data_IF_417187200661
#
_entry.id   IF_417187200661
#
_cell.length_a   1.000
_cell.length_b   1.000
_cell.length_c   1.000
_cell.angle_alpha   90.00
_cell.angle_beta   90.00
_cell.angle_gamma   90.00
#
_symmetry.space_group_name_H-M   'P 1'
#
loop_
_entity.id
_entity.type
_entity.pdbx_description
1 polymer ?
#
# COMPACT_ATOMS: atom_id res chain seq x y z
N UNK A 1 -26.43 -19.03 -37.44
CA UNK A 1 -26.06 -17.98 -35.79
C UNK A 1 -26.01 -16.72 -35.25
N UNK A 2 -27.24 -16.14 -34.87
CA UNK A 2 -26.73 -14.59 -35.52
C UNK A 2 -25.67 -14.46 -33.71
N UNK A 3 -24.99 -13.09 -33.47
CA UNK A 3 -24.42 -12.72 -32.26
C UNK A 3 -25.02 -13.09 -30.47
N UNK A 4 -26.83 -12.16 -30.99
CA UNK A 4 -27.43 -12.41 -30.08
C UNK A 4 -28.13 -14.10 -29.97
N UNK A 5 -27.72 -14.90 -30.84
CA UNK A 5 -28.16 -16.17 -29.99
C UNK A 5 -26.82 -16.74 -29.46
N UNK A 6 -25.88 -15.74 -29.44
CA UNK A 6 -24.45 -16.62 -28.65
C UNK A 6 -24.13 -15.93 -27.18
N UNK A 7 -25.34 -15.00 -27.02
CA UNK A 7 -25.05 -14.06 -26.30
C UNK A 7 -26.54 -14.78 -25.32
N UNK A 8 -27.66 -15.14 -26.15
CA UNK A 8 -28.54 -15.34 -25.05
C UNK A 8 -28.27 -16.93 -24.04
N UNK A 9 -27.33 -17.51 -25.51
CA UNK A 9 -26.75 -19.13 -24.80
C UNK A 9 -25.37 -18.62 -23.83
N UNK A 10 -24.97 -18.08 -23.95
CA UNK A 10 -23.83 -17.71 -22.31
C UNK A 10 -24.81 -17.55 -21.08
N UNK A 11 -25.72 -16.83 -21.10
CA UNK A 11 -26.76 -16.97 -20.32
C UNK A 11 -27.06 -17.81 -19.12
N UNK A 12 -27.69 -19.28 -19.97
CA UNK A 12 -27.90 -20.57 -19.66
C UNK A 12 -26.76 -21.45 -18.79
N UNK A 13 -25.37 -21.00 -19.16
CA UNK A 13 -24.34 -21.67 -18.37
C UNK A 13 -24.07 -21.37 -17.21
N UNK A 14 -24.44 -20.58 -16.18
CA UNK A 14 -23.95 -20.11 -15.12
C UNK A 14 -24.87 -21.83 -14.22
N UNK A 15 -24.39 -22.12 -13.93
CA UNK A 15 -24.85 -23.30 -12.82
C UNK A 15 -25.62 -22.26 -11.47
N UNK A 16 -27.09 -22.77 -11.55
CA UNK A 16 -28.13 -22.31 -10.33
C UNK A 16 -27.63 -21.97 -8.55
N UNK A 17 -26.04 -23.10 -8.42
CA UNK A 17 -25.57 -23.13 -7.33
C UNK A 17 -25.07 -22.20 -6.73
N UNK A 18 -24.53 -21.16 -7.44
CA UNK A 18 -23.95 -19.62 -7.16
C UNK A 18 -24.98 -19.20 -6.51
N UNK A 19 -25.94 -18.75 -7.50
CA UNK A 19 -27.29 -17.81 -6.70
C UNK A 19 -27.50 -18.26 -5.13
N UNK A 20 -27.48 -19.63 -4.57
CA UNK A 20 -27.86 -20.13 -3.43
C UNK A 20 -26.99 -19.54 -2.28
N UNK A 21 -25.42 -19.49 -2.54
CA UNK A 21 -24.10 -19.01 -1.36
C UNK A 21 -24.29 -17.44 -1.53
N UNK A 22 -24.67 -16.70 -2.70
CA UNK A 22 -24.92 -15.76 -2.42
C UNK A 22 -25.77 -15.12 -1.52
N UNK A 23 -27.03 -15.65 -1.19
CA UNK A 23 -27.94 -15.08 -0.19
C UNK A 23 -27.58 -15.76 1.57
N UNK A 24 -27.38 -16.50 1.25
CA UNK A 24 -26.75 -16.99 2.89
C UNK A 24 -25.35 -16.07 3.31
N UNK A 25 -24.54 -15.31 2.69
CA UNK A 25 -23.75 -14.16 3.42
C UNK A 25 -23.82 -12.99 3.88
N UNK A 26 -25.46 -12.44 3.76
CA UNK A 26 -26.13 -11.02 4.03
C UNK A 26 -25.84 -10.71 5.72
N UNK A 27 -24.48 -11.23 6.03
CA UNK A 27 -24.01 -10.36 7.17
C UNK A 27 -23.60 -8.92 6.36
N UNK A 28 -23.73 -7.69 6.78
CA UNK A 28 -23.57 -6.76 5.92
C UNK A 28 -22.07 -6.09 5.37
N UNK A 29 -21.75 -6.59 4.65
CA UNK A 29 -20.45 -5.98 3.68
C UNK A 29 -20.81 -4.50 4.14
N UNK A 30 -19.82 -3.61 4.66
CA UNK A 30 -20.00 -2.81 5.04
C UNK A 30 -19.43 -2.20 3.88
N UNK A 31 -19.92 -1.40 3.36
CA UNK A 31 -20.01 -0.44 2.05
C UNK A 31 -18.64 0.43 2.11
N UNK A 32 -17.39 -0.14 1.95
CA UNK A 32 -16.22 0.97 2.17
C UNK A 32 -16.10 2.10 1.09
N UNK A 33 -17.08 2.12 0.56
CA UNK A 33 -17.36 3.45 -0.30
C UNK A 33 -18.50 4.20 0.65
N UNK A 34 -19.61 3.98 1.55
CA UNK A 34 -19.83 4.95 2.01
C UNK A 34 -18.73 5.60 3.24
N UNK A 35 -18.35 4.59 3.58
CA UNK A 35 -17.18 5.30 4.88
C UNK A 35 -15.83 6.32 4.55
N UNK A 36 -15.71 5.58 2.87
CA UNK A 36 -14.38 6.52 2.69
C UNK A 36 -15.82 7.84 1.65
N UNK A 37 -16.93 7.76 1.40
CA UNK A 37 -17.29 9.07 0.80
C UNK A 37 -18.03 10.03 1.55
N UNK A 38 -18.34 9.24 3.11
CA UNK A 38 -18.58 9.85 4.25
C UNK A 38 -17.70 10.88 4.86
N UNK A 39 -16.54 10.07 4.99
CA UNK A 39 -14.62 11.02 5.04
C UNK A 39 -14.79 12.06 4.35
N UNK A 40 -14.68 11.85 2.73
CA UNK A 40 -14.71 12.75 1.69
C UNK A 40 -16.05 13.81 1.83
N UNK A 41 -17.21 14.03 1.86
CA UNK A 41 -18.12 14.57 2.14
C UNK A 41 -18.49 15.34 3.47
N UNK A 42 -17.95 14.72 4.64
CA UNK A 42 -17.78 15.34 5.75
C UNK A 42 -16.69 16.03 6.11
N UNK A 43 -15.66 16.03 5.21
CA UNK A 43 -14.82 16.99 5.20
C UNK A 43 -14.87 18.16 3.83
N UNK A 44 -16.42 18.53 3.27
CA UNK A 44 -16.59 19.28 2.43
C UNK A 44 -17.63 20.65 3.44
N UNK A 45 -18.78 19.72 4.44
CA UNK A 45 -19.44 20.81 5.21
C UNK A 45 -18.92 21.10 6.63
N UNK A 46 -17.43 21.31 6.83
CA UNK A 46 -17.30 21.72 7.90
C UNK A 46 -15.61 21.94 7.51
N UNK A 47 -16.02 23.93 7.12
CA UNK A 47 -14.62 24.64 7.58
C UNK A 47 -13.67 24.33 8.19
N UNK A 48 -12.74 22.53 7.72
CA UNK A 48 -11.90 22.05 9.17
C UNK A 48 -11.20 23.09 8.73
N UNK A 49 -10.70 24.59 9.60
CA UNK A 49 -9.50 25.03 9.28
C UNK A 49 -8.39 24.01 9.50
N UNK A 50 -7.21 24.30 8.82
CA UNK A 50 -6.01 23.54 9.07
C UNK A 50 -4.71 24.12 10.60
N UNK A 51 -5.99 23.52 11.64
CA UNK A 51 -5.24 23.79 12.70
C UNK A 51 -4.71 22.33 12.55
N UNK A 52 -3.18 23.00 12.72
CA UNK A 52 -2.04 21.91 12.89
C UNK A 52 -2.42 20.31 13.31
N UNK A 53 -3.41 19.81 13.12
CA UNK A 53 -3.15 18.39 14.00
C UNK A 53 -2.54 17.49 13.32
N UNK A 54 -1.33 18.59 12.46
CA UNK A 54 0.03 17.54 12.17
C UNK A 54 1.13 16.84 13.65
N UNK A 55 0.81 15.78 13.05
CA UNK A 55 1.82 14.77 14.15
C UNK A 55 3.34 15.56 14.05
N UNK A 56 3.69 16.22 13.09
CA UNK A 56 4.66 16.93 12.70
C UNK A 56 5.30 18.20 13.54
N UNK A 57 3.95 19.05 13.83
CA UNK A 57 4.44 20.25 14.59
C UNK A 57 3.98 20.12 16.03
N UNK A 58 3.39 18.96 16.53
CA UNK A 58 3.45 18.72 18.32
C UNK A 58 4.54 17.12 18.79
N UNK A 59 5.60 16.96 17.73
CA UNK A 59 6.76 16.67 18.26
C UNK A 59 7.34 16.87 19.74
N UNK A 60 7.16 16.34 20.49
CA UNK A 60 7.76 16.25 22.19
C UNK A 60 9.12 15.59 22.01
N UNK A 61 9.73 15.64 20.91
CA UNK A 61 10.79 14.95 20.75
C UNK A 61 11.26 13.84 19.71
N UNK A 62 12.01 12.41 20.32
CA UNK A 62 12.11 11.55 19.21
C UNK A 62 11.87 10.77 19.01
N UNK A 63 11.33 9.59 18.31
CA UNK A 63 10.68 8.59 18.53
C UNK A 63 11.82 7.48 18.11
N UNK A 64 12.71 7.11 19.36
CA UNK A 64 13.98 6.26 19.89
C UNK A 64 13.79 4.93 19.35
N UNK A 65 12.34 4.28 20.00
CA UNK A 65 12.28 2.68 19.23
C UNK A 65 12.07 2.98 17.70
N UNK A 66 11.90 3.51 16.89
CA UNK A 66 11.42 3.51 15.70
C UNK A 66 12.90 4.17 14.54
N UNK A 67 13.52 4.95 15.97
CA UNK A 67 14.72 5.36 15.32
C UNK A 67 15.55 3.93 15.43
N UNK A 68 15.72 3.59 16.20
CA UNK A 68 16.91 2.39 16.75
C UNK A 68 16.28 1.00 15.79
N UNK A 69 14.79 0.85 15.61
CA UNK A 69 14.33 -0.29 14.48
C UNK A 69 15.21 -0.02 12.94
N UNK A 70 14.51 1.07 12.70
CA UNK A 70 15.59 1.66 10.65
C UNK A 70 16.65 1.61 11.04
N UNK A 71 17.66 2.13 12.18
CA UNK A 71 19.11 2.22 11.65
C UNK A 71 19.74 0.75 12.03
N UNK A 72 18.82 -0.24 13.08
CA UNK A 72 19.51 -0.88 13.59
C UNK A 72 19.24 -2.13 11.87
N UNK A 73 18.19 -1.81 11.37
CA UNK A 73 18.07 -3.03 10.18
C UNK A 73 19.20 -2.44 9.00
N UNK A 74 19.45 -1.13 8.91
CA UNK A 74 20.42 -0.42 8.21
C UNK A 74 21.98 -1.04 8.83
N UNK A 75 22.08 -0.96 9.54
CA UNK A 75 23.80 -2.05 10.38
C UNK A 75 23.59 -2.84 9.80
N UNK A 76 22.53 -3.84 10.21
CA UNK A 76 22.13 -5.30 10.10
C UNK A 76 22.54 -5.30 8.27
N UNK A 77 22.00 -4.67 7.88
CA UNK A 77 22.23 -4.71 6.05
C UNK A 77 23.46 -4.66 5.81
N UNK A 78 24.28 -3.69 6.23
CA UNK A 78 25.44 -3.52 5.96
C UNK A 78 26.82 -4.80 6.08
N UNK A 79 26.22 -5.56 6.98
CA UNK A 79 26.82 -6.95 7.67
C UNK A 79 26.59 -8.30 6.69
N UNK A 80 25.24 -7.64 5.66
CA UNK A 80 24.98 -8.95 5.01
C UNK A 80 25.99 -9.46 3.94
N UNK A 81 26.66 -8.56 2.85
CA UNK A 81 27.63 -8.81 2.54
C UNK A 81 28.96 -9.76 2.90
N UNK A 82 29.22 -10.05 4.30
CA UNK A 82 30.38 -10.52 5.12
C UNK A 82 29.77 -12.31 4.89
N UNK A 83 28.37 -11.97 5.10
CA UNK A 83 27.34 -13.58 4.95
C UNK A 83 26.49 -13.93 3.49
N UNK A 84 27.43 -13.59 2.61
CA UNK A 84 26.65 -13.88 1.08
C UNK A 84 26.62 -15.55 1.05
N UNK A 85 24.63 -15.85 0.39
CA UNK A 85 24.84 -16.57 0.23
C UNK A 85 23.66 -16.71 -1.39
N UNK A 86 23.67 -17.56 -2.17
CA UNK A 86 22.39 -17.29 -3.14
C UNK A 86 21.67 -17.77 -2.67
N UNK A 87 21.29 -18.51 -1.62
CA UNK A 87 20.03 -18.67 -0.85
C UNK A 87 19.33 -18.20 -0.46
N UNK A 88 20.35 -17.10 0.37
CA UNK A 88 20.09 -15.41 1.08
C UNK A 88 19.90 -14.79 0.08
N UNK A 89 20.26 -14.39 -0.76
CA UNK A 89 19.99 -13.54 -1.92
C UNK A 89 18.66 -14.03 -2.63
N UNK A 90 18.36 -14.96 -2.85
CA UNK A 90 17.06 -15.80 -3.77
C UNK A 90 15.83 -15.21 -2.63
N UNK A 91 15.71 -15.70 -1.33
CA UNK A 91 15.05 -15.39 -0.17
C UNK A 91 14.88 -13.74 -0.09
N UNK A 92 15.85 -13.26 -0.16
CA UNK A 92 16.08 -11.81 0.11
C UNK A 92 14.70 -11.27 -1.52
N UNK A 93 15.35 -11.48 -2.66
CA UNK A 93 14.26 -11.29 -3.74
C UNK A 93 13.10 -11.49 -3.54
N UNK A 94 12.79 -13.05 -3.18
CA UNK A 94 11.12 -13.22 -2.91
C UNK A 94 10.58 -12.44 -2.30
N UNK A 95 10.84 -12.71 -0.92
CA UNK A 95 10.59 -11.69 0.40
C UNK A 95 10.15 -10.25 -0.09
N UNK A 96 11.46 -9.28 -0.75
CA UNK A 96 11.43 -8.49 -1.37
C UNK A 96 9.84 -8.47 -2.52
N UNK A 97 9.50 -9.09 -2.86
CA UNK A 97 8.27 -9.25 -3.64
C UNK A 97 7.25 -9.54 -3.25
N UNK A 98 6.89 -10.43 -1.99
CA UNK A 98 6.20 -10.90 -1.42
C UNK A 98 5.56 -9.82 -0.08
N UNK A 99 6.67 -8.72 0.35
CA UNK A 99 6.41 -8.18 1.22
C UNK A 99 6.09 -6.74 0.70
N UNK A 100 6.66 -6.09 -0.41
CA UNK A 100 6.65 -4.85 -1.22
C UNK A 100 5.75 -5.36 -2.31
N UNK A 101 5.20 -6.34 -3.41
CA UNK A 101 4.32 -5.89 -4.25
C UNK A 101 3.40 -6.58 -3.60
N UNK A 102 3.29 -7.46 -2.94
CA UNK A 102 1.85 -8.11 -2.31
C UNK A 102 1.28 -7.52 -0.89
N UNK A 103 2.50 -7.16 0.06
CA UNK A 103 2.14 -6.51 1.21
C UNK A 103 1.96 -5.04 1.19
N UNK A 104 2.76 -3.99 0.72
CA UNK A 104 2.59 -2.55 0.51
C UNK A 104 1.36 -2.37 -0.19
N UNK A 105 1.80 -2.44 -1.68
CA UNK A 105 1.29 -2.20 -2.67
C UNK A 105 0.29 -2.63 -3.36
N UNK A 106 0.02 -4.04 -3.07
CA UNK A 106 -1.31 -4.44 -3.31
C UNK A 106 -2.26 -4.31 -1.94
N UNK A 107 -1.70 -4.86 -1.09
CA UNK A 107 -2.61 -5.14 0.32
C UNK A 107 -2.39 -3.82 0.86
N UNK A 108 -2.09 -3.00 1.48
CA UNK A 108 -2.36 -2.03 2.31
C UNK A 108 -2.57 -0.57 1.14
N UNK A 109 -2.04 -0.49 0.26
CA UNK A 109 -2.13 0.44 -0.30
C UNK A 109 -3.32 0.70 -1.40
N UNK A 110 -3.94 -0.25 -2.56
CA UNK A 110 -4.36 -0.59 -3.22
C UNK A 110 -5.99 -1.43 -2.51
N UNK A 111 -5.86 -1.90 -1.63
CA UNK A 111 -6.80 -2.64 -1.15
C UNK A 111 -7.19 -2.50 0.32
N UNK A 112 -6.58 -1.74 1.30
CA UNK A 112 -6.84 -1.30 2.41
C UNK A 112 -7.33 0.16 2.35
N UNK A 113 -6.27 0.91 1.37
CA UNK A 113 -6.31 2.18 1.56
C UNK A 113 -7.24 2.79 0.84
N UNK A 114 -7.54 2.60 -0.50
CA UNK A 114 -8.31 3.12 -1.56
C UNK A 114 -9.33 2.06 -2.20
N UNK A 115 -9.21 0.81 -1.48
CA UNK A 115 -10.67 -0.23 -1.69
C UNK A 115 -10.68 -0.26 -3.32
N UNK A 116 -9.52 -0.48 -4.16
CA UNK A 116 -9.71 -0.34 -5.47
C UNK A 116 -9.82 -2.08 -6.00
N UNK A 117 -9.75 -2.64 -5.16
CA UNK A 117 -11.31 -4.53 -5.09
C UNK A 117 -11.56 -4.82 -4.03
N UNK A 118 -12.27 -5.85 -4.35
CA UNK A 118 -13.20 -6.38 -2.83
C UNK A 118 -12.34 -7.72 -2.85
N UNK A 119 -12.18 -8.28 -1.40
CA UNK A 119 -12.20 -9.67 -1.64
C UNK A 119 -12.61 -10.40 -0.11
N UNK A 120 -12.37 -11.58 -0.10
CA UNK A 120 -12.60 -12.44 1.28
C UNK A 120 -11.76 -11.65 2.28
N UNK A 121 -12.74 -11.82 3.79
CA UNK A 121 -11.97 -11.33 4.82
C UNK A 121 -10.28 -12.08 5.32
N UNK A 122 -10.37 -13.77 4.75
CA UNK A 122 -9.22 -14.22 4.99
C UNK A 122 -7.94 -13.69 4.12
N UNK A 123 -8.56 -13.26 2.92
CA UNK A 123 -7.66 -12.63 2.06
C UNK A 123 -7.24 -11.70 2.29
N UNK A 124 -7.75 -10.55 2.70
CA UNK A 124 -7.93 -8.94 3.46
C UNK A 124 -6.61 -9.65 4.44
N UNK A 125 -7.21 -10.38 6.07
CA UNK A 125 -5.54 -10.32 6.96
C UNK A 125 -5.06 -10.99 6.67
N UNK A 126 -4.58 -12.12 5.29
CA UNK A 126 -3.39 -12.14 4.76
C UNK A 126 -2.47 -11.04 4.44
N UNK A 127 -3.29 -10.13 3.42
CA UNK A 127 -2.33 -8.74 2.76
C UNK A 127 -2.16 -8.37 4.35
N UNK A 128 -2.56 -8.02 5.28
CA UNK A 128 -2.47 -7.06 6.58
C UNK A 128 -1.36 -7.69 7.49
N UNK A 129 -1.38 -9.19 6.84
CA UNK A 129 -0.43 -9.81 7.79
C UNK A 129 1.31 -9.70 6.79
N UNK A 130 0.83 -10.06 5.29
CA UNK A 130 2.29 -9.71 4.62
C UNK A 130 2.58 -8.09 4.52
N UNK A 131 1.46 -7.15 4.45
CA UNK A 131 2.25 -5.69 4.88
C UNK A 131 2.59 -5.52 6.01
N UNK A 132 2.31 -6.02 7.10
CA UNK A 132 3.08 -6.12 8.52
C UNK A 132 4.59 -6.28 8.95
N UNK A 133 4.79 -7.72 7.44
CA UNK A 133 6.33 -7.94 8.07
C UNK A 133 7.10 -6.99 6.64
N UNK A 134 6.68 -6.18 6.21
CA UNK A 134 7.32 -5.70 5.51
C UNK A 134 8.11 -4.64 6.61
N UNK A 135 8.00 -4.20 7.37
CA UNK A 135 8.70 -3.10 8.55
C UNK A 135 7.85 -2.18 8.52
N UNK A 136 7.18 -1.32 7.45
CA UNK A 136 6.57 -0.35 7.46
C UNK A 136 5.53 0.28 7.83
N UNK A 137 5.29 -0.47 9.33
CA UNK A 137 4.42 -0.34 10.30
C UNK A 137 3.15 -0.94 10.29
N UNK A 138 2.34 -1.43 10.94
CA UNK A 138 0.78 -1.79 11.06
C UNK A 138 0.17 -1.69 9.78
N UNK A 139 -0.61 -2.02 9.33
CA UNK A 139 -1.94 -1.85 7.82
C UNK A 139 -2.50 -0.49 8.42
N UNK A 140 -2.98 -0.54 9.75
CA UNK A 140 -4.11 0.70 10.32
C UNK A 140 -3.39 2.15 10.48
N UNK A 141 -1.93 1.76 10.70
CA UNK A 141 -1.30 3.26 11.43
C UNK A 141 -0.75 3.72 9.69
N UNK A 142 -0.11 3.05 8.83
CA UNK A 142 0.01 3.06 7.69
C UNK A 142 -0.87 3.49 6.45
N UNK A 143 -1.93 3.11 6.20
CA UNK A 143 -3.32 3.81 5.96
C UNK A 143 -3.85 4.79 6.34
N UNK A 144 -3.93 5.17 7.46
CA UNK A 144 -4.19 6.12 8.17
C UNK A 144 -3.58 7.31 7.83
N UNK A 145 -2.22 7.51 8.11
CA UNK A 145 -1.30 8.27 6.97
C UNK A 145 -1.57 8.23 5.91
N UNK A 146 -1.60 7.38 5.09
CA UNK A 146 -1.88 7.58 3.61
C UNK A 146 -2.81 8.23 3.32
N UNK A 147 -4.21 8.16 3.78
CA UNK A 147 -5.48 8.46 3.71
C UNK A 147 -5.09 10.04 3.98
N UNK A 148 -4.42 10.22 5.03
CA UNK A 148 -4.35 11.70 5.57
C UNK A 148 -3.42 12.69 4.20
N UNK A 149 -2.77 11.59 4.06
CA UNK A 149 -1.39 12.46 2.54
C UNK A 149 -2.24 12.19 1.47
N UNK A 150 -3.47 11.92 0.94
CA UNK A 150 -4.49 12.34 -0.13
C UNK A 150 -5.26 12.95 0.18
N UNK A 151 -5.51 13.25 1.54
CA UNK A 151 -6.24 14.60 1.75
C UNK A 151 -5.72 15.85 2.04
N UNK A 152 -4.20 15.88 2.39
CA UNK A 152 -3.48 17.04 2.69
C UNK A 152 -2.74 16.93 1.58
N UNK A 153 -2.42 16.04 0.33
CA UNK A 153 -1.25 16.05 -0.89
C UNK A 153 -0.26 17.44 -1.07
N UNK A 154 0.93 17.22 -0.28
CA UNK A 154 1.66 18.88 -0.38
C UNK A 154 1.32 20.17 -0.20
N UNK A 155 -0.09 19.72 1.01
CA UNK A 155 -1.05 20.85 1.70
C UNK A 155 0.22 20.63 3.28
N UNK A 156 -0.11 22.24 3.71
CA UNK A 156 -0.15 22.10 5.42
C UNK A 156 -1.26 20.64 6.00
N UNK A 157 -0.31 19.83 6.54
CA UNK A 157 -0.93 18.65 7.48
C UNK A 157 -0.72 17.40 6.71
N UNK A 158 0.00 17.16 5.53
CA UNK A 158 0.35 16.17 5.09
C UNK A 158 1.82 15.80 5.53
N UNK A 159 1.32 14.53 6.15
CA UNK A 159 2.52 13.74 6.83
C UNK A 159 4.06 13.98 6.56
N UNK A 160 4.15 13.58 5.13
CA UNK A 160 6.08 13.55 4.68
C UNK A 160 5.71 14.56 3.47
N UNK A 161 4.86 15.68 3.23
CA UNK A 161 5.39 16.67 2.23
C UNK A 161 6.89 16.77 1.51
N UNK A 162 7.47 16.60 0.26
CA UNK A 162 8.75 17.43 -0.04
C UNK A 162 8.69 18.78 -0.20
N UNK A 163 7.45 19.44 0.27
CA UNK A 163 7.86 20.91 0.45
C UNK A 163 8.60 21.54 1.68
N UNK A 164 8.29 20.23 2.79
CA UNK A 164 8.97 20.49 3.61
C UNK A 164 10.41 19.99 4.22
N UNK A 165 10.85 19.63 3.05
CA UNK A 165 12.44 19.07 2.28
C UNK A 165 12.54 17.43 2.10
N UNK A 166 12.97 17.46 1.07
CA UNK A 166 13.02 15.93 0.62
C UNK A 166 13.40 14.91 1.29
N UNK A 167 14.59 14.79 1.87
CA UNK A 167 14.85 14.15 3.59
C UNK A 167 13.71 13.78 4.27
N UNK A 168 13.12 14.97 4.62
CA UNK A 168 11.46 14.84 5.47
C UNK A 168 10.99 14.15 4.79
N UNK A 169 10.29 13.72 3.62
CA UNK A 169 9.29 13.39 3.12
C UNK A 169 9.69 11.65 2.81
N UNK A 170 10.89 11.20 2.42
CA UNK A 170 11.92 10.37 2.65
C UNK A 170 11.71 9.62 3.67
N UNK A 171 12.42 10.01 4.94
CA UNK A 171 12.73 9.43 5.77
C UNK A 171 11.83 10.04 7.59
N UNK A 172 12.67 11.42 7.58
CA UNK A 172 12.65 11.84 8.90
C UNK A 172 11.40 11.87 9.45
N UNK A 173 10.54 11.99 8.39
CA UNK A 173 8.67 12.38 9.53
C UNK A 173 8.61 11.35 10.30
N UNK A 174 9.26 10.20 9.67
CA UNK A 174 9.01 8.54 10.91
C UNK A 174 9.33 9.05 12.36
N UNK A 175 10.13 10.02 12.53
CA UNK A 175 11.35 9.96 13.64
C UNK A 175 10.37 10.87 14.59
N UNK A 176 9.28 11.85 14.60
CA UNK A 176 8.96 12.81 15.41
C UNK A 176 7.85 11.84 16.41
N UNK A 177 8.06 11.74 18.07
CA UNK A 177 7.36 11.12 19.21
C UNK A 177 6.08 11.51 19.13
N UNK A 178 5.05 10.42 19.22
CA UNK A 178 4.09 10.91 19.31
C UNK A 178 3.55 9.86 20.54
N UNK A 179 2.46 10.15 21.45
CA UNK A 179 1.63 9.49 22.43
C UNK A 179 1.04 8.27 21.55
N UNK A 180 0.76 7.64 22.56
CA UNK A 180 0.04 6.27 22.19
C UNK A 180 -1.57 6.97 21.67
N UNK A 181 -2.28 7.61 22.65
CA UNK A 181 -3.76 8.20 22.86
C UNK A 181 -3.44 9.08 21.15
N UNK A 182 -2.53 9.83 20.67
CA UNK A 182 -2.54 10.80 19.63
C UNK A 182 -2.57 9.57 18.50
N UNK A 183 -1.47 8.63 18.62
CA UNK A 183 -1.75 7.43 17.36
C UNK A 183 -3.58 7.11 17.45
N UNK A 184 -3.65 6.50 18.18
CA UNK A 184 -4.90 5.88 18.30
C UNK A 184 -5.63 6.68 17.54
N UNK A 185 -6.12 7.74 18.12
CA UNK A 185 -7.09 8.87 17.85
C UNK A 185 -6.59 9.06 16.40
N UNK A 186 -5.48 9.17 16.46
CA UNK A 186 -5.56 9.17 14.16
C UNK A 186 -6.04 8.36 13.37
N UNK A 187 -5.70 7.02 14.18
CA UNK A 187 -5.90 5.93 13.65
C UNK A 187 -7.42 5.84 13.21
N UNK A 188 -8.44 6.00 14.49
CA UNK A 188 -9.90 6.41 14.51
C UNK A 188 -10.48 7.59 13.62
N UNK A 189 -9.36 8.38 13.28
CA UNK A 189 -10.25 9.32 12.41
C UNK A 189 -10.16 9.29 10.93
N UNK A 190 -8.55 8.58 10.91
CA UNK A 190 -8.09 8.27 9.47
C UNK A 190 -8.32 6.84 8.55
N UNK A 191 -8.70 5.64 9.75
CA UNK A 191 -8.84 4.58 9.07
C UNK A 191 -10.18 3.90 10.36
N UNK A 192 -11.24 4.14 10.48
CA UNK A 192 -12.02 3.86 11.42
C UNK A 192 -12.82 2.78 11.21
N UNK A 193 -12.44 2.07 9.74
CA UNK A 193 -13.29 0.57 9.39
C UNK A 193 -11.81 -0.22 9.82
N UNK A 194 -11.14 0.26 9.47
CA UNK A 194 -9.98 -0.79 9.79
C UNK A 194 -9.80 -0.88 11.53
N UNK A 195 -9.79 -0.16 12.14
CA UNK A 195 -10.30 0.09 13.57
C UNK A 195 -11.05 -0.80 13.98
N UNK A 196 -12.26 -1.35 13.39
CA UNK A 196 -13.34 -2.38 13.37
C UNK A 196 -12.81 -4.15 13.10
N UNK A 197 -12.19 -4.15 12.49
CA UNK A 197 -11.36 -5.11 11.66
C UNK A 197 -10.69 -5.77 12.72
N UNK A 198 -10.99 -7.11 13.11
CA UNK A 198 -10.92 -8.26 14.39
C UNK A 198 -9.02 -8.32 13.77
N UNK A 199 -9.02 -9.02 12.51
CA UNK A 199 -7.88 -9.45 11.91
C UNK A 199 -6.57 -8.16 11.57
N UNK A 200 -7.36 -7.09 11.08
CA UNK A 200 -5.96 -6.35 11.06
C UNK A 200 -5.66 -5.46 12.16
N UNK A 201 -6.61 -5.92 13.49
CA UNK A 201 -5.93 -5.41 14.74
C UNK A 201 -5.24 -6.50 15.45
N UNK A 202 -5.65 -7.45 15.09
CA UNK A 202 -5.00 -8.61 15.33
C UNK A 202 -3.20 -8.53 15.34
N UNK A 203 -3.14 -8.65 13.97
CA UNK A 203 -1.77 -8.16 13.11
C UNK A 203 -1.44 -6.64 13.77
N UNK A 204 -1.64 -5.77 13.81
CA UNK A 204 -1.52 -4.82 14.77
C UNK A 204 -0.81 -4.62 15.72
N UNK A 205 -1.69 -5.32 16.58
CA UNK A 205 -1.12 -5.73 18.21
C UNK A 205 -0.18 -6.72 18.61
N UNK A 206 0.33 -7.57 17.47
CA UNK A 206 1.15 -8.24 17.21
C UNK A 206 2.29 -8.01 16.11
N UNK A 207 2.16 -7.10 15.81
CA UNK A 207 3.26 -6.30 14.54
C UNK A 207 4.68 -6.76 14.84
N UNK A 208 5.51 -6.36 16.17
CA UNK A 208 6.81 -6.65 16.07
C UNK A 208 6.81 -8.57 16.41
N UNK A 209 6.10 -9.26 17.04
CA UNK A 209 6.35 -10.56 17.34
C UNK A 209 6.22 -11.17 15.68
N UNK A 210 6.20 -10.63 14.99
CA UNK A 210 5.93 -11.78 13.35
C UNK A 210 7.33 -11.51 12.81
N UNK A 211 7.98 -10.16 13.10
CA UNK A 211 9.50 -9.71 12.65
C UNK A 211 10.87 -10.84 13.53
N UNK A 212 10.13 -11.25 14.89
CA UNK A 212 11.05 -12.01 15.16
C UNK A 212 10.71 -13.49 15.04
N UNK A 213 9.69 -14.11 14.98
CA UNK A 213 9.19 -15.21 14.49
C UNK A 213 10.03 -15.25 12.65
N UNK A 214 9.78 -14.57 11.78
CA UNK A 214 10.07 -14.56 10.53
C UNK A 214 11.84 -14.95 10.71
N UNK A 215 12.24 -13.89 10.88
CA UNK A 215 13.87 -13.63 11.36
C UNK A 215 14.41 -15.25 12.56
N UNK A 216 13.81 -15.30 13.26
CA UNK A 216 13.82 -16.51 13.76
C UNK A 216 14.38 -17.95 12.90
N UNK A 217 12.58 -18.17 12.74
CA UNK A 217 12.38 -19.02 11.38
C UNK A 217 13.89 -19.52 10.64
N UNK A 218 14.02 -18.43 9.64
CA UNK A 218 15.02 -17.61 8.70
C UNK A 218 16.40 -18.09 9.05
N UNK A 219 17.06 -17.68 10.44
CA UNK A 219 17.75 -18.32 11.07
C UNK A 219 18.10 -20.02 11.46
N UNK A 220 16.91 -20.19 12.03
CA UNK A 220 17.00 -21.77 12.98
C UNK A 220 16.60 -22.17 11.60
N UNK A 221 16.18 -22.22 10.46
CA UNK A 221 16.02 -23.27 9.15
C UNK A 221 17.24 -23.11 8.27
N UNK A 222 17.82 -22.02 7.96
CA UNK A 222 19.49 -22.55 7.51
C UNK A 222 20.26 -22.58 8.37
N UNK A 223 20.02 -22.49 9.28
CA UNK A 223 20.95 -22.81 10.64
C UNK A 223 20.91 -24.42 10.62
N UNK A 224 19.70 -24.85 10.65
CA UNK A 224 19.58 -26.45 10.82
C UNK A 224 20.04 -27.15 9.34
N UNK A 225 19.60 -26.50 8.21
CA UNK A 225 19.54 -27.49 6.82
C UNK A 225 21.15 -27.40 6.34
N UNK A 226 22.07 -26.10 6.82
CA UNK A 226 23.04 -25.76 5.57
C UNK A 226 24.40 -25.13 6.95
N UNK A 227 23.77 -25.17 8.18
CA UNK A 227 25.08 -24.37 8.71
C UNK A 227 24.39 -23.34 9.12
N UNK A 228 25.24 -22.55 10.29
CA UNK A 228 25.19 -21.20 11.00
C UNK A 228 25.52 -20.22 10.23
N UNK A 229 26.70 -20.40 9.50
CA UNK A 229 26.60 -19.43 8.41
C UNK A 229 25.80 -19.05 7.41
N UNK A 230 24.67 -19.73 7.04
CA UNK A 230 23.87 -19.76 5.77
C UNK A 230 22.80 -19.47 6.61
N UNK A 231 22.63 -20.01 7.93
CA UNK A 231 20.75 -19.04 8.81
C UNK A 231 21.67 -17.82 8.76
N UNK A 232 22.56 -17.22 9.36
CA UNK A 232 23.13 -16.33 9.20
C UNK A 232 23.04 -14.86 7.80
N UNK A 233 23.35 -15.56 6.95
CA UNK A 233 23.18 -15.24 5.50
C UNK A 233 21.23 -15.12 5.42
N UNK A 234 20.48 -15.84 5.79
CA UNK A 234 19.10 -16.05 5.30
C UNK A 234 18.56 -15.19 6.32
N UNK A 235 18.79 -14.59 7.63
CA UNK A 235 18.33 -13.57 8.58
C UNK A 235 18.79 -12.54 7.70
N UNK A 236 20.09 -12.15 7.51
CA UNK A 236 20.56 -10.57 7.31
C UNK A 236 19.91 -10.30 5.85
N UNK A 237 19.99 -11.42 5.10
CA UNK A 237 19.23 -10.84 3.29
C UNK A 237 17.63 -11.03 3.75
N UNK A 238 17.18 -11.94 4.28
CA UNK A 238 15.34 -12.27 4.04
C UNK A 238 14.53 -11.41 5.19
N UNK A 239 15.86 -10.94 6.36
CA UNK A 239 15.08 -10.10 7.15
C UNK A 239 15.72 -8.27 6.97
N UNK A 240 17.00 -8.32 7.14
CA UNK A 240 17.61 -6.62 7.09
C UNK A 240 17.89 -5.94 5.98
N UNK A 241 17.89 -6.41 5.03
CA UNK A 241 18.30 -6.40 3.97
C UNK A 241 17.12 -5.87 3.56
N UNK A 242 16.47 -7.38 2.93
CA UNK A 242 14.69 -6.89 2.33
C UNK A 242 14.52 -6.04 2.82
N UNK A 243 14.42 -5.55 4.46
CA UNK A 243 13.47 -4.40 4.87
C UNK A 243 14.04 -3.26 4.52
N UNK A 244 15.23 -2.66 4.60
CA UNK A 244 15.79 -1.78 3.88
C UNK A 244 15.41 -1.33 2.41
N UNK A 245 15.34 -2.58 2.02
CA UNK A 245 14.74 -2.58 0.46
C UNK A 245 13.56 -1.37 0.40
N UNK A 246 12.87 -2.65 1.35
CA UNK A 246 11.33 -2.04 0.60
C UNK A 246 10.90 -0.71 1.37
N UNK A 247 12.09 -0.55 2.44
CA UNK A 247 11.54 0.77 3.09
C UNK A 247 12.31 2.15 1.86
N UNK A 248 13.32 1.83 1.53
CA UNK A 248 13.55 2.86 0.48
C UNK A 248 12.75 3.00 -0.58
N UNK A 249 12.24 2.12 -1.20
CA UNK A 249 11.42 1.94 -2.58
C UNK A 249 10.23 2.67 -1.99
N UNK A 250 9.40 2.24 -1.01
CA UNK A 250 8.29 3.01 -0.30
C UNK A 250 8.70 4.84 -0.70
N UNK A 251 9.42 4.71 0.18
CA UNK A 251 9.84 5.94 0.81
C UNK A 251 10.03 6.94 -1.06
N UNK A 252 10.62 6.70 -1.67
CA UNK A 252 11.03 7.09 -2.74
C UNK A 252 9.41 7.69 -3.59
N UNK A 253 8.56 6.71 -3.40
CA UNK A 253 7.34 7.40 -3.72
C UNK A 253 6.87 8.44 -2.84
N UNK A 254 6.99 8.58 -1.74
CA UNK A 254 6.86 10.10 -0.95
C UNK A 254 7.34 11.05 -1.34
N UNK A 255 8.73 10.58 -2.04
CA UNK A 255 9.55 12.10 -2.14
C UNK A 255 9.66 12.09 -3.56
N UNK A 256 10.39 11.28 -3.92
CA UNK A 256 11.12 11.13 -5.70
C UNK A 256 10.07 11.48 -6.39
N UNK A 257 9.08 10.79 -6.18
CA UNK A 257 7.70 10.86 -7.45
C UNK A 257 7.21 12.54 -7.21
N UNK A 258 7.15 13.10 -5.69
CA UNK A 258 6.62 14.38 -5.54
C UNK A 258 7.80 15.60 -6.27
N UNK A 259 9.24 15.27 -6.60
CA UNK A 259 9.77 15.97 -6.83
C UNK A 259 10.27 15.62 -8.50
N UNK A 260 10.34 15.00 -8.59
CA UNK A 260 11.10 14.39 -9.87
C UNK A 260 10.04 13.71 -10.91
N UNK A 261 10.33 13.47 -12.63
CA UNK A 261 9.25 12.75 -13.30
C UNK A 261 8.66 13.43 -14.13
N UNK A 262 7.37 13.14 -15.34
CA UNK A 262 6.96 13.89 -15.96
C UNK A 262 5.31 13.41 -15.24
N UNK A 263 4.00 14.20 -15.89
CA UNK A 263 2.65 14.26 -15.22
C UNK A 263 2.28 13.80 -16.66
N UNK A 264 0.91 12.79 -16.10
CA UNK A 264 0.05 12.69 -17.39
C UNK A 264 -1.16 13.64 -17.24
N UNK A 265 -1.72 13.98 -15.85
CA UNK A 265 -2.45 14.46 -15.30
C UNK A 265 -2.32 15.67 -14.99
N UNK A 266 -3.39 16.95 -14.55
CA UNK A 266 -3.07 18.00 -14.04
C UNK A 266 -3.82 17.60 -12.55
N UNK A 267 -3.29 17.17 -11.20
CA UNK A 267 -3.54 17.34 -10.00
C UNK A 267 -3.26 18.57 -9.16
N UNK A 268 -3.65 18.86 -7.79
CA UNK A 268 -3.36 19.85 -6.97
C UNK A 268 -2.83 19.77 -6.13
N UNK A 269 -1.56 18.47 -6.00
CA UNK A 269 -0.80 18.12 -5.88
C UNK A 269 0.67 18.50 -7.03
N UNK A 270 1.93 18.15 -6.29
CA UNK A 270 3.17 18.00 -6.79
C UNK A 270 3.59 16.16 -7.52
N UNK A 271 2.37 15.52 -7.47
CA UNK A 271 2.99 13.73 -8.04
C UNK A 271 3.52 13.82 -9.39
N UNK A 272 4.05 13.23 -9.53
CA UNK A 272 5.25 12.46 -10.88
C UNK A 272 4.79 11.59 -11.31
N UNK A 273 4.99 11.02 -12.64
CA UNK A 273 5.49 9.77 -12.85
C UNK A 273 7.04 9.46 -13.07
N UNK A 274 7.63 8.40 -11.93
CA UNK A 274 8.87 8.61 -12.33
C UNK A 274 9.32 7.28 -11.96
N UNK A 275 9.71 6.41 -14.15
CA UNK A 275 9.36 5.24 -14.11
C UNK A 275 10.46 3.93 -13.59
N UNK A 276 11.71 4.15 -12.46
CA UNK A 276 12.85 3.92 -12.52
C UNK A 276 11.95 3.51 -11.01
N UNK A 277 11.42 4.30 -10.17
CA UNK A 277 10.34 4.40 -9.22
C UNK A 277 9.29 3.23 -9.61
N UNK A 278 8.74 3.33 -10.73
CA UNK A 278 7.96 2.29 -10.90
C UNK A 278 8.27 0.99 -11.05
N UNK A 279 9.18 0.49 -11.13
CA UNK A 279 10.15 -0.61 -11.78
C UNK A 279 10.31 -1.14 -9.91
N UNK A 280 10.93 0.04 -9.69
CA UNK A 280 11.82 -0.65 -8.08
C UNK A 280 10.01 -0.86 -6.65
N UNK A 281 9.13 0.23 -7.08
CA UNK A 281 7.93 0.07 -6.22
C UNK A 281 7.24 -0.51 -6.97
N UNK A 282 6.96 -1.67 -7.69
CA UNK A 282 6.34 -2.46 -8.29
C UNK A 282 4.65 -1.85 -8.66
N UNK A 283 5.27 -1.05 -9.50
CA UNK A 283 3.98 0.22 -10.40
C UNK A 283 3.86 1.82 -9.60
N UNK A 284 4.01 1.95 -8.47
CA UNK A 284 3.93 2.44 -7.44
C UNK A 284 4.15 4.12 -7.91
N UNK A 285 5.39 4.04 -8.68
CA UNK A 285 5.98 5.49 -9.04
C UNK A 285 5.35 5.96 -10.04
N UNK A 286 4.14 5.27 -10.89
CA UNK A 286 3.19 6.02 -11.69
C UNK A 286 2.17 6.96 -10.78
N UNK A 287 2.82 7.54 -10.14
CA UNK A 287 2.46 8.22 -8.82
C UNK A 287 1.33 9.54 -9.33
N UNK A 288 1.57 10.14 -10.26
CA UNK A 288 0.70 11.24 -10.73
C UNK A 288 -0.92 10.87 -11.18
N UNK A 289 -0.33 9.44 -11.96
CA UNK A 289 -1.93 8.65 -12.48
C UNK A 289 -2.69 7.99 -11.58
N UNK A 290 -1.69 7.72 -9.83
CA UNK A 290 -2.49 7.30 -9.24
C UNK A 290 -3.08 8.44 -8.33
N UNK A 291 -2.51 9.71 -7.94
CA UNK A 291 -3.11 11.08 -7.87
C UNK A 291 -4.18 11.15 -8.54
N UNK A 292 -4.36 11.36 -9.48
CA UNK A 292 -5.28 11.49 -10.04
C UNK A 292 -6.54 10.86 -10.47
N UNK A 293 -6.70 9.61 -9.98
CA UNK A 293 -7.41 8.09 -9.87
C UNK A 293 -7.12 7.14 -8.94
N UNK A 294 -7.25 7.88 -7.88
CA UNK A 294 -6.45 6.80 -6.75
C UNK A 294 -7.32 5.65 -6.21
N UNK A 295 -8.51 5.14 -6.72
CA UNK A 295 -9.32 4.04 -6.63
C UNK A 295 -8.67 3.34 -7.88
N UNK A 296 -8.16 3.74 -9.04
CA UNK A 296 -7.95 2.36 -9.89
C UNK A 296 -7.08 1.54 -9.40
N UNK A 297 -7.27 0.24 -9.84
CA UNK A 297 -6.17 -0.69 -9.57
C UNK A 297 -4.95 -0.45 -10.28
N UNK A 298 -5.12 -0.53 -11.90
CA UNK A 298 -4.02 0.40 -12.33
C UNK A 298 -3.05 1.58 -12.14
N UNK A 299 -2.00 1.32 -12.17
CA UNK A 299 -1.18 2.75 -11.40
C UNK A 299 -0.73 3.52 -13.30
N UNK A 300 -0.62 2.08 -13.73
CA UNK A 300 0.54 2.11 -15.43
C UNK A 300 -0.72 2.39 -16.49
N UNK A 301 -0.83 3.89 -16.78
CA UNK A 301 -1.79 4.25 -18.01
C UNK A 301 -1.40 3.86 -19.70
N UNK A 302 -0.19 4.04 -19.24
CA UNK A 302 0.37 4.00 -21.04
C UNK A 302 0.81 2.80 -21.06
N UNK A 303 1.02 2.03 -22.18
CA UNK A 303 1.10 0.39 -22.36
C UNK A 303 3.28 0.56 -21.71
N UNK A 304 3.95 1.19 -21.76
CA UNK A 304 5.22 0.86 -21.19
C UNK A 304 5.24 1.40 -19.41
N UNK A 305 4.08 2.14 -19.07
CA UNK A 305 4.27 2.25 -17.51
C UNK A 305 3.27 1.10 -16.81
N UNK A 306 5.06 0.04 -16.74
CA UNK A 306 4.46 -1.12 -16.00
C UNK A 306 4.49 -1.64 -14.94
N UNK A 307 3.15 -2.27 -14.58
CA UNK A 307 2.67 -2.42 -13.25
C UNK A 307 2.38 -3.42 -12.99
N UNK A 308 3.62 -3.94 -12.01
CA UNK A 308 3.61 -5.60 -11.68
C UNK A 308 2.27 -5.58 -10.41
N UNK A 309 2.17 -5.26 -9.96
CA UNK A 309 1.08 -5.01 -8.92
C UNK A 309 -0.34 -5.03 -9.64
N UNK A 310 -0.83 -4.46 -10.73
CA UNK A 310 -1.95 -4.68 -11.64
C UNK A 310 -1.92 -6.11 -12.06
N UNK A 311 -0.86 -6.33 -12.98
CA UNK A 311 -0.78 -7.86 -13.28
C UNK A 311 -1.38 -8.75 -11.93
N UNK A 312 -0.98 -8.53 -10.99
CA UNK A 312 -0.87 -9.28 -9.87
C UNK A 312 -2.43 -9.42 -9.55
N UNK A 313 -3.48 -8.39 -9.45
CA UNK A 313 -4.38 -8.23 -9.08
C UNK A 313 -5.63 -9.10 -10.59
N UNK A 314 -5.41 -8.73 -11.72
CA UNK A 314 -5.55 -9.41 -12.39
C UNK A 314 -5.82 -11.40 -12.48
N UNK A 315 -4.85 -11.14 -12.00
CA UNK A 315 -4.73 -12.74 -12.10
C UNK A 315 -5.68 -12.72 -10.68
N UNK A 316 -5.38 -12.45 -9.75
CA UNK A 316 -6.04 -13.17 -8.77
C UNK A 316 -7.85 -12.71 -9.55
N UNK A 317 -7.93 -11.51 -9.81
CA UNK A 317 -9.62 -11.48 -10.24
C UNK A 317 -9.89 -13.03 -10.90
N UNK A 318 -9.11 -13.09 -11.84
CA UNK A 318 -9.25 -14.58 -12.82
C UNK A 318 -8.95 -15.76 -12.08
N UNK A 319 -8.42 -15.97 -11.11
CA UNK A 319 -9.17 -16.90 -10.01
C UNK A 319 -10.09 -16.83 -8.89
N UNK A 320 -10.76 -15.39 -9.03
CA UNK A 320 -11.98 -15.45 -8.05
C UNK A 320 -12.08 -14.97 -6.60
N UNK A 321 -10.13 -14.74 -6.58
CA UNK A 321 -9.94 -14.21 -4.90
C UNK A 321 -9.84 -13.06 -5.30
N UNK A 322 -10.67 -11.97 -5.74
CA UNK A 322 -10.86 -10.62 -6.08
C UNK A 322 -11.93 -10.16 -6.57
N UNK A 323 -12.66 -9.45 -6.61
CA UNK A 323 -13.87 -8.83 -7.50
C UNK A 323 -13.64 -7.55 -7.10
N UNK A 324 -15.12 -6.88 -8.30
CA UNK A 324 -15.43 -5.51 -8.53
C UNK A 324 -13.96 -4.71 -8.73
N UNK A 325 -12.95 -5.08 -9.37
CA UNK A 325 -11.72 -4.47 -9.82
C UNK A 325 -11.84 -3.22 -10.38
N UNK A 326 -11.44 -2.24 -9.44
CA UNK A 326 -11.84 -0.51 -10.06
C UNK A 326 -10.58 -0.13 -11.35
N UNK A 327 -11.43 -0.93 -13.08
CA UNK A 327 -10.44 -0.98 -13.91
C UNK A 327 -10.47 0.41 -14.43
N UNK A 328 -11.65 1.41 -14.33
CA UNK A 328 -11.75 2.59 -14.88
C UNK A 328 -12.25 3.78 -13.66
N UNK A 329 -12.08 5.10 -13.72
CA UNK A 329 -12.80 6.07 -12.95
C UNK A 329 -14.44 5.67 -12.55
N UNK A 330 -14.85 5.44 -11.52
CA UNK A 330 -15.95 5.37 -11.11
C UNK A 330 -16.94 6.89 -11.59
N UNK A 331 -17.87 6.75 -12.00
CA UNK A 331 -18.64 8.43 -12.60
C UNK A 331 -18.67 8.50 -13.77
N UNK A 332 -17.51 8.09 -14.72
CA UNK A 332 -17.97 8.32 -15.92
C UNK A 332 -18.17 7.45 -16.82
N UNK A 333 -19.76 7.29 -17.19
CA UNK A 333 -19.88 6.48 -18.04
C UNK A 333 -19.67 6.63 -19.19
N UNK A 334 -18.55 6.91 -19.56
CA UNK A 334 -17.57 6.97 -20.73
C UNK A 334 -16.78 6.77 -20.48
N UNK A 335 -16.06 6.35 -21.91
CA UNK A 335 -14.73 5.51 -22.18
C UNK A 335 -13.73 6.62 -21.53
N UNK A 336 -12.79 6.75 -20.62
CA UNK A 336 -12.18 8.00 -20.54
C UNK A 336 -11.11 8.69 -21.92
N UNK A 337 -12.15 9.71 -22.77
CA UNK A 337 -11.57 10.19 -23.56
C UNK A 337 -10.99 11.37 -22.54
N UNK A 338 -10.13 11.66 -22.48
CA UNK A 338 -9.46 12.69 -22.32
C UNK A 338 -10.08 14.44 -21.90
N UNK A 339 -10.93 14.09 -22.06
CA UNK A 339 -11.56 15.42 -22.63
C UNK A 339 -13.11 15.73 -21.47
N UNK A 340 -13.49 14.92 -20.56
CA UNK A 340 -14.62 14.98 -19.77
C UNK A 340 -14.73 15.11 -18.27
N UNK A 341 -13.51 15.23 -18.07
CA UNK A 341 -13.26 15.47 -16.29
C UNK A 341 -11.96 15.86 -15.96
N UNK A 342 -12.24 17.72 -15.55
CA UNK A 342 -11.47 18.46 -14.89
C UNK A 342 -9.74 18.15 -14.86
N UNK A 343 -9.43 17.43 -15.78
CA UNK A 343 -7.70 16.84 -16.24
C UNK A 343 -7.25 17.70 -17.06
N UNK A 344 -6.70 18.20 -17.38
CA UNK A 344 -6.50 18.91 -18.61
C UNK A 344 -5.17 17.91 -19.34
N UNK A 345 -4.76 17.06 -20.32
CA UNK A 345 -3.93 16.15 -21.17
C UNK A 345 -3.03 17.42 -21.66
N UNK A 346 -1.85 17.25 -21.04
CA UNK A 346 -0.77 18.42 -22.01
C UNK A 346 -0.01 17.10 -22.75
N UNK A 347 -0.37 18.08 -24.22
CA UNK A 347 0.36 16.87 -24.98
C UNK A 347 1.70 17.44 -25.27
N UNK A 348 2.64 16.27 -25.30
CA UNK A 348 3.85 17.00 -25.11
C UNK A 348 4.37 16.51 -26.34
#
# INVERSE_FOLDING_TARGET
MSVSELLENKKKLVPRSINTLYQSGKEAVHDPDAAIQDIITQGKDKKIEPKLDGLAAKAKGIDWPTLIWIGGMHLAALAAPFYFSWSGLAICLVLCWVTGCLGVTLGYHRLLTHGSFVTSKPVRWFFAFVGGISGEGSAIVWVANHRKHHRFSDQDGDPHSPREGGWWSHILWLFPKHSSDEIQAHCKRWAPDLAKDSGVMFFHKTFLLWHFVIGGGLLATGWAIYGLDTGVSWLLWGLAVRMVYVFHVTWFVNSATHIWGYRNYETTDDSRNLWWVGLLAFGEGWHNNHHAFQRMAAHGHKWWEFDMTYWVILAMERLGLVWNVVHTPRGTGQTASPESGGAVVKSA
#
